data_IF_769779448968
#
_entry.id   IF_769779448968
#
_cell.length_a   1.000
_cell.length_b   1.000
_cell.length_c   1.000
_cell.angle_alpha   90.00
_cell.angle_beta   90.00
_cell.angle_gamma   90.00
#
_symmetry.space_group_name_H-M   'P 1'
#
loop_
_entity.id
_entity.type
_entity.pdbx_description
1 polymer ?
#
# COMPACT_ATOMS: atom_id res chain seq x y z
N UNK A 1 -71.51 51.37 10.07
CA UNK A 1 -70.68 50.71 8.86
C UNK A 1 -69.92 49.98 9.73
N UNK A 2 -69.09 49.83 10.80
CA UNK A 2 -68.10 49.41 11.26
C UNK A 2 -67.46 48.27 11.60
N UNK A 3 -69.05 47.46 12.04
CA UNK A 3 -69.39 45.92 12.24
C UNK A 3 -69.39 45.07 11.24
N UNK A 4 -69.88 45.63 10.09
CA UNK A 4 -69.56 44.91 8.52
C UNK A 4 -68.09 45.32 7.84
N UNK A 5 -67.06 46.01 7.81
CA UNK A 5 -66.39 45.96 7.56
C UNK A 5 -65.22 44.49 8.56
N UNK A 6 -65.49 44.15 10.26
CA UNK A 6 -64.69 43.52 10.62
C UNK A 6 -64.89 42.07 10.27
N UNK A 7 -66.83 42.04 10.01
CA UNK A 7 -66.97 40.70 9.12
C UNK A 7 -66.61 40.49 8.39
N UNK A 8 -66.17 40.96 6.91
CA UNK A 8 -65.83 40.79 5.99
C UNK A 8 -64.09 40.44 6.01
N UNK A 9 -63.72 41.25 6.93
CA UNK A 9 -61.70 40.98 7.09
C UNK A 9 -61.64 39.71 7.61
N UNK A 10 -62.80 39.11 8.82
CA UNK A 10 -62.77 37.74 9.24
C UNK A 10 -63.27 36.57 8.45
N UNK A 11 -63.89 36.81 7.33
CA UNK A 11 -64.14 35.95 6.31
C UNK A 11 -63.14 35.93 5.32
N UNK A 12 -62.53 37.16 4.98
CA UNK A 12 -61.41 37.01 4.06
C UNK A 12 -60.01 36.26 4.59
N UNK A 13 -59.88 36.09 6.22
CA UNK A 13 -59.04 35.68 7.27
C UNK A 13 -59.22 34.69 7.02
N UNK A 14 -60.56 34.13 7.14
CA UNK A 14 -61.03 32.25 7.34
C UNK A 14 -60.57 31.60 6.28
N UNK A 15 -60.80 32.22 5.41
CA UNK A 15 -60.65 31.59 3.59
C UNK A 15 -59.12 31.55 3.24
N UNK A 16 -58.35 32.43 3.64
CA UNK A 16 -57.05 32.44 3.75
C UNK A 16 -56.25 31.49 4.34
N UNK A 17 -57.00 30.90 5.78
CA UNK A 17 -56.45 30.25 6.46
C UNK A 17 -57.04 28.53 6.00
N UNK A 18 -58.18 28.81 5.55
CA UNK A 18 -58.76 27.03 4.79
C UNK A 18 -57.83 26.72 3.11
N UNK A 19 -57.91 27.78 2.86
CA UNK A 19 -56.41 27.48 2.05
C UNK A 19 -55.06 26.81 2.42
N UNK A 20 -54.48 27.69 3.18
CA UNK A 20 -53.39 27.40 3.75
C UNK A 20 -53.64 25.76 4.11
N UNK A 21 -54.38 26.06 5.09
CA UNK A 21 -54.95 24.43 5.46
C UNK A 21 -55.32 23.38 4.11
N UNK A 22 -55.41 23.14 3.28
CA UNK A 22 -55.20 22.24 2.10
C UNK A 22 -53.85 22.24 1.37
N UNK A 23 -53.33 23.46 1.08
CA UNK A 23 -51.98 23.68 0.76
C UNK A 23 -50.91 22.28 1.88
N UNK A 24 -51.15 22.96 3.01
CA UNK A 24 -50.68 21.84 3.94
C UNK A 24 -50.65 20.54 3.94
N UNK A 25 -52.11 20.15 3.48
CA UNK A 25 -52.37 19.05 3.46
C UNK A 25 -52.02 18.14 2.03
N UNK A 26 -52.01 19.05 0.78
CA UNK A 26 -51.26 18.33 -0.22
C UNK A 26 -49.86 18.27 -0.22
N UNK A 27 -49.26 19.52 0.53
CA UNK A 27 -47.72 19.30 0.98
C UNK A 27 -47.49 17.90 1.57
N UNK A 28 -48.22 17.57 2.36
CA UNK A 28 -48.34 16.32 3.42
C UNK A 28 -47.95 14.78 2.38
N UNK A 29 -49.38 15.22 1.80
CA UNK A 29 -49.04 13.87 0.68
C UNK A 29 -48.18 13.87 -0.19
N UNK A 30 -48.02 14.50 -1.14
CA UNK A 30 -46.45 14.97 -1.54
C UNK A 30 -45.05 14.54 -1.37
N UNK A 31 -44.99 14.77 0.06
CA UNK A 31 -43.51 14.27 1.36
C UNK A 31 -44.10 12.71 0.95
N UNK A 32 -44.96 11.94 1.59
CA UNK A 32 -45.54 10.71 1.91
C UNK A 32 -45.11 10.41 0.84
N UNK A 33 -45.36 10.61 -0.62
CA UNK A 33 -45.38 9.74 -2.03
C UNK A 33 -43.81 9.79 -2.16
N UNK A 34 -42.86 10.69 -1.75
CA UNK A 34 -41.28 11.31 -2.10
C UNK A 34 -40.70 9.95 -1.00
N UNK A 35 -40.96 10.29 0.34
CA UNK A 35 -40.72 8.99 1.27
C UNK A 35 -40.85 7.26 0.98
N UNK A 36 -41.70 7.19 0.24
CA UNK A 36 -42.10 5.81 -0.19
C UNK A 36 -41.21 5.60 -1.75
N UNK A 37 -41.43 6.85 -2.24
CA UNK A 37 -40.48 6.18 -3.30
C UNK A 37 -39.28 6.29 -3.23
N UNK A 38 -38.42 6.75 -2.54
CA UNK A 38 -37.14 6.64 -1.79
C UNK A 38 -36.95 5.12 -1.23
N UNK A 39 -37.97 4.92 -0.13
CA UNK A 39 -37.77 3.17 0.15
C UNK A 39 -37.82 2.09 -1.06
N UNK A 40 -39.00 2.14 -1.92
CA UNK A 40 -38.89 1.38 -3.11
C UNK A 40 -37.31 1.80 -3.87
N UNK A 41 -36.75 3.01 -4.34
CA UNK A 41 -35.59 2.69 -4.79
C UNK A 41 -34.38 1.86 -4.13
N UNK A 42 -34.34 2.27 -2.79
CA UNK A 42 -33.26 1.83 -1.61
C UNK A 42 -33.70 -0.20 -2.13
N UNK A 43 -34.83 -0.35 -1.93
CA UNK A 43 -35.01 -1.86 -1.68
C UNK A 43 -34.76 -2.12 -3.51
N UNK A 44 -34.93 -1.66 -4.67
CA UNK A 44 -34.61 -2.36 -5.99
C UNK A 44 -33.32 -2.07 -6.06
N UNK A 45 -32.71 -0.74 -5.14
CA UNK A 45 -31.13 -1.26 -5.31
C UNK A 45 -30.03 -2.30 -4.56
N UNK A 46 -30.84 -2.52 -3.62
CA UNK A 46 -30.02 -3.86 -2.61
C UNK A 46 -30.92 -4.99 -3.26
N UNK A 47 -32.13 -5.52 -4.46
CA UNK A 47 -32.29 -6.69 -5.02
C UNK A 47 -31.02 -6.57 -6.37
N UNK A 48 -31.26 -6.13 -6.91
CA UNK A 48 -29.72 -5.60 -7.58
C UNK A 48 -28.57 -6.20 -7.14
N UNK A 49 -28.14 -5.75 -5.83
CA UNK A 49 -27.00 -5.93 -5.80
C UNK A 49 -26.93 -7.57 -4.70
N UNK A 50 -28.09 -7.82 -4.55
CA UNK A 50 -27.94 -9.47 -4.30
C UNK A 50 -28.43 -10.16 -5.55
N UNK A 51 -28.49 -9.81 -6.36
CA UNK A 51 -28.74 -10.58 -7.77
C UNK A 51 -27.17 -10.60 -8.83
N UNK A 52 -26.48 -9.18 -8.43
CA UNK A 52 -25.11 -9.37 -8.45
C UNK A 52 -24.02 -10.38 -7.69
N UNK A 53 -23.87 -10.46 -6.76
CA UNK A 53 -23.22 -11.17 -6.10
C UNK A 53 -23.93 -12.92 -6.14
N UNK A 54 -25.62 -13.35 -6.53
CA UNK A 54 -25.77 -14.81 -6.99
C UNK A 54 -25.57 -14.73 -8.27
N UNK A 55 -25.45 -13.98 -9.26
CA UNK A 55 -23.94 -14.45 -10.79
C UNK A 55 -23.13 -14.83 -10.57
N UNK A 56 -22.21 -13.92 -9.55
CA UNK A 56 -20.98 -13.91 -9.52
C UNK A 56 -20.18 -15.42 -8.73
N UNK A 57 -21.08 -15.91 -7.91
CA UNK A 57 -21.46 -17.19 -7.63
C UNK A 57 -21.86 -18.04 -7.77
N UNK A 58 -22.91 -18.09 -8.99
CA UNK A 58 -22.79 -19.47 -10.05
C UNK A 58 -21.79 -19.34 -11.08
N UNK A 59 -21.36 -18.52 -11.57
CA UNK A 59 -19.98 -18.37 -12.48
C UNK A 59 -18.92 -18.91 -11.71
N UNK A 60 -18.61 -18.66 -10.85
CA UNK A 60 -17.44 -19.12 -9.71
C UNK A 60 -17.95 -20.95 -9.67
N UNK A 61 -19.02 -21.54 -9.55
CA UNK A 61 -19.68 -22.86 -9.16
C UNK A 61 -19.20 -23.49 -10.64
N UNK A 62 -19.98 -23.05 -11.41
CA UNK A 62 -19.57 -23.14 -12.88
C UNK A 62 -18.04 -23.56 -13.38
N UNK A 63 -16.79 -22.81 -13.17
CA UNK A 63 -15.73 -22.94 -12.93
C UNK A 63 -15.40 -23.68 -12.48
N UNK A 64 -15.61 -23.92 -10.90
CA UNK A 64 -15.16 -25.17 -10.27
C UNK A 64 -15.69 -26.76 -10.53
N UNK A 65 -16.70 -26.70 -11.23
CA UNK A 65 -17.40 -27.79 -11.74
C UNK A 65 -16.58 -28.31 -12.99
N UNK A 66 -16.36 -27.48 -14.07
CA UNK A 66 -15.49 -27.64 -14.91
C UNK A 66 -14.33 -27.85 -14.47
N UNK A 67 -13.73 -27.56 -13.86
CA UNK A 67 -12.28 -27.41 -13.51
C UNK A 67 -11.91 -28.81 -12.94
N UNK A 68 -13.01 -29.36 -11.83
CA UNK A 68 -13.06 -30.54 -11.61
C UNK A 68 -13.24 -32.12 -12.25
N UNK A 69 -14.04 -31.39 -13.05
CA UNK A 69 -14.42 -32.37 -14.33
C UNK A 69 -13.28 -32.86 -15.17
N UNK A 70 -12.13 -31.75 -15.76
CA UNK A 70 -11.30 -31.68 -16.46
C UNK A 70 -10.07 -32.11 -15.33
N UNK A 71 -9.45 -31.84 -14.06
CA UNK A 71 -8.64 -32.90 -13.22
C UNK A 71 -9.27 -34.06 -13.34
N UNK A 72 -10.34 -34.64 -13.56
CA UNK A 72 -10.49 -36.13 -13.50
C UNK A 72 -10.28 -36.75 -14.80
N UNK A 73 -10.46 -36.04 -15.77
CA UNK A 73 -9.73 -36.97 -16.82
C UNK A 73 -8.26 -36.48 -17.09
N UNK A 74 -7.38 -36.10 -16.07
CA UNK A 74 -6.46 -36.24 -16.58
C UNK A 74 -5.48 -37.43 -16.29
N UNK A 75 -4.61 -37.69 -17.56
CA UNK A 75 -3.79 -39.28 -17.63
C UNK A 75 -2.97 -38.70 -16.11
N UNK A 76 -1.91 -39.65 -15.72
CA UNK A 76 -1.37 -39.50 -14.53
C UNK A 76 0.14 -38.44 -14.94
N UNK A 77 0.16 -38.50 -15.98
CA UNK A 77 1.38 -38.02 -16.82
C UNK A 77 1.21 -36.68 -17.01
N UNK A 78 -0.10 -35.88 -17.22
CA UNK A 78 -0.53 -34.72 -17.05
C UNK A 78 -0.46 -33.92 -15.89
N UNK A 79 -1.23 -34.63 -15.00
CA UNK A 79 -1.22 -34.59 -13.52
C UNK A 79 0.02 -34.33 -12.71
N UNK A 80 0.88 -35.50 -13.20
CA UNK A 80 2.35 -34.85 -12.71
C UNK A 80 3.23 -33.74 -13.29
N UNK A 81 2.72 -33.59 -14.58
CA UNK A 81 3.28 -32.14 -15.13
C UNK A 81 2.71 -30.80 -14.57
N UNK A 82 1.73 -31.03 -14.20
CA UNK A 82 0.93 -29.76 -13.45
C UNK A 82 1.36 -29.37 -12.40
N UNK A 83 1.48 -30.55 -11.41
CA UNK A 83 2.22 -30.92 -10.24
C UNK A 83 3.37 -29.69 -10.39
N UNK A 84 4.37 -30.57 -10.87
CA UNK A 84 5.87 -29.77 -11.38
C UNK A 84 5.53 -28.64 -11.24
N UNK A 85 4.44 -28.11 -12.14
CA UNK A 85 4.21 -26.33 -13.12
C UNK A 85 3.87 -25.37 -12.21
N UNK A 86 2.96 -26.27 -10.69
CA UNK A 86 2.66 -25.64 -10.05
C UNK A 86 3.35 -25.10 -8.88
N UNK A 87 4.58 -26.35 -8.49
CA UNK A 87 5.60 -26.34 -7.80
C UNK A 87 7.09 -25.17 -8.02
N UNK A 88 6.63 -24.44 -9.73
CA UNK A 88 7.76 -23.37 -10.30
C UNK A 88 6.75 -22.72 -9.65
N UNK A 89 5.80 -22.30 -9.81
CA UNK A 89 4.81 -21.07 -9.75
C UNK A 89 4.52 -20.50 -7.89
N UNK A 90 5.51 -21.64 -7.48
CA UNK A 90 4.83 -21.11 -5.61
C UNK A 90 6.76 -20.62 -5.64
N UNK A 91 7.55 -20.33 -6.10
CA UNK A 91 8.78 -19.72 -6.26
C UNK A 91 8.69 -18.48 -5.36
N UNK A 92 8.71 -18.36 -4.14
CA UNK A 92 8.78 -16.85 -3.66
C UNK A 92 9.72 -16.08 -3.82
N UNK A 93 9.09 -14.84 -4.21
CA UNK A 93 10.04 -13.69 -4.61
C UNK A 93 10.82 -13.48 -3.81
N UNK A 94 12.42 -13.93 -3.87
CA UNK A 94 13.50 -13.73 -3.18
C UNK A 94 13.70 -12.04 -2.95
N UNK A 95 13.36 -11.54 -2.21
CA UNK A 95 13.56 -10.23 -2.32
C UNK A 95 14.75 -9.74 -1.80
N UNK A 96 16.00 -10.20 -2.84
CA UNK A 96 17.61 -10.48 -2.51
C UNK A 96 17.76 -8.90 -2.06
N UNK A 97 18.38 -9.02 -0.57
CA UNK A 97 19.36 -7.90 0.07
C UNK A 97 20.17 -7.24 -0.94
N UNK A 98 19.73 -5.92 -0.81
CA UNK A 98 21.02 -5.03 -2.12
C UNK A 98 21.58 -4.49 -0.87
N UNK A 99 22.65 -4.51 -2.05
CA UNK A 99 23.91 -3.47 -1.51
C UNK A 99 23.98 -2.20 -1.78
N UNK A 100 24.40 -0.91 -1.18
CA UNK A 100 24.64 0.20 -1.23
C UNK A 100 26.32 0.42 -0.92
N UNK A 101 26.45 0.86 -2.08
CA UNK A 101 27.94 2.02 -2.50
C UNK A 101 27.68 3.16 -1.85
N UNK A 102 28.61 3.09 -0.52
CA UNK A 102 27.96 4.82 0.50
C UNK A 102 29.22 5.96 -0.36
N UNK A 103 28.29 6.79 -1.09
CA UNK A 103 28.96 7.97 -1.99
C UNK A 103 29.16 7.65 -2.79
N UNK A 104 28.72 6.63 -3.76
CA UNK A 104 28.44 5.72 -5.02
C UNK A 104 30.01 5.66 -5.04
N UNK A 105 30.03 6.46 -6.49
CA UNK A 105 31.84 6.53 -7.43
C UNK A 105 32.98 7.31 -6.10
N UNK A 106 32.30 8.15 -5.42
CA UNK A 106 33.22 9.15 -4.10
C UNK A 106 33.50 8.26 -2.98
N UNK A 107 32.68 6.69 -2.71
CA UNK A 107 32.99 6.53 -1.16
C UNK A 107 32.67 7.12 0.15
N UNK A 108 32.86 6.93 1.30
CA UNK A 108 33.04 7.27 1.94
C UNK A 108 34.03 8.28 2.27
N UNK A 109 34.07 9.83 2.20
CA UNK A 109 34.91 11.00 2.11
C UNK A 109 34.59 12.25 2.39
N UNK A 110 35.31 13.61 2.62
CA UNK A 110 34.95 14.38 2.65
C UNK A 110 34.58 15.11 1.23
N UNK A 111 33.73 16.35 1.47
CA UNK A 111 33.07 17.42 0.69
C UNK A 111 31.94 16.29 -0.07
N UNK A 112 31.41 15.86 0.34
CA UNK A 112 29.99 14.60 -0.51
C UNK A 112 28.94 15.00 0.60
N UNK A 113 27.79 14.86 0.07
CA UNK A 113 26.69 15.46 0.92
C UNK A 113 25.46 14.45 0.68
N UNK A 114 26.08 13.70 1.78
CA UNK A 114 25.09 12.14 2.33
C UNK A 114 23.44 12.34 2.04
N UNK A 115 23.20 13.30 2.26
CA UNK A 115 21.81 13.69 2.36
C UNK A 115 21.28 12.94 1.19
N UNK A 116 22.15 14.31 -0.04
CA UNK A 116 21.25 14.24 -1.17
C UNK A 116 21.96 12.46 -1.91
N UNK A 117 22.70 11.80 -1.14
CA UNK A 117 23.33 10.31 -1.84
C UNK A 117 21.86 9.47 -1.42
N UNK A 118 21.41 9.86 -0.44
CA UNK A 118 20.40 9.07 0.61
C UNK A 118 18.99 9.41 -0.36
N UNK A 119 18.66 10.61 0.00
CA UNK A 119 16.94 10.81 -0.76
C UNK A 119 16.42 9.99 -1.78
N UNK A 120 17.00 9.75 -2.80
CA UNK A 120 15.80 8.59 -3.68
C UNK A 120 16.45 7.37 -3.52
N UNK A 121 16.72 7.21 -2.35
CA UNK A 121 17.42 5.13 -1.60
C UNK A 121 15.83 5.01 -0.75
N UNK A 122 15.89 4.00 -1.06
CA UNK A 122 14.66 2.79 0.28
C UNK A 122 15.69 2.19 0.63
N UNK A 123 15.87 1.94 1.74
CA UNK A 123 17.20 1.03 2.43
C UNK A 123 15.87 0.05 2.85
N UNK A 124 16.16 -1.68 2.80
CA UNK A 124 15.06 -2.68 3.19
C UNK A 124 15.75 -3.33 4.62
N UNK A 125 15.31 -3.64 5.86
CA UNK A 125 16.08 -4.63 6.63
C UNK A 125 16.82 -6.17 5.66
N UNK A 126 17.81 -6.54 6.06
CA UNK A 126 18.96 -7.15 5.28
C UNK A 126 19.60 -6.51 4.24
N UNK A 127 19.18 -5.26 3.92
CA UNK A 127 20.23 -4.41 2.91
C UNK A 127 21.86 -4.71 3.96
N UNK A 128 22.75 -4.27 2.61
CA UNK A 128 24.21 -3.95 2.97
C UNK A 128 24.44 -2.28 2.48
N UNK A 129 25.37 -1.46 4.01
CA UNK A 129 25.83 -1.02 3.44
C UNK A 129 27.67 -1.07 2.79
N UNK A 130 28.21 -0.23 2.00
CA UNK A 130 29.43 -0.48 1.71
C UNK A 130 30.43 0.50 1.92
N UNK A 131 30.95 0.70 2.93
CA UNK A 131 32.08 2.33 2.68
C UNK A 131 32.85 1.94 2.75
N UNK A 132 33.45 2.85 1.34
CA UNK A 132 35.36 2.27 1.20
C UNK A 132 35.98 3.93 0.74
N UNK A 133 36.96 3.93 2.06
CA UNK A 133 37.44 5.06 2.41
C UNK A 133 38.87 4.92 2.71
N UNK A 134 39.62 5.80 2.60
CA UNK A 134 41.15 5.60 3.35
C UNK A 134 41.21 5.75 4.89
N UNK A 135 41.67 4.62 5.44
CA UNK A 135 41.80 4.15 6.52
C UNK A 135 42.90 4.62 7.47
N UNK A 136 43.55 5.73 6.88
CA UNK A 136 44.44 6.45 6.94
C UNK A 136 44.04 7.47 7.90
N UNK A 137 42.85 8.02 7.42
CA UNK A 137 42.21 9.47 7.48
C UNK A 137 40.54 9.25 8.07
N UNK A 138 39.85 8.30 7.71
CA UNK A 138 38.47 7.79 7.74
C UNK A 138 38.26 6.53 8.39
N UNK A 139 37.29 6.61 9.42
CA UNK A 139 36.55 5.59 9.78
C UNK A 139 35.34 5.34 9.85
N UNK A 140 34.68 4.25 10.04
CA UNK A 140 33.24 4.20 10.02
C UNK A 140 32.16 3.93 11.68
N UNK A 141 31.67 4.83 12.23
CA UNK A 141 31.15 4.74 13.57
C UNK A 141 29.54 4.56 13.31
N UNK A 142 28.69 3.48 14.15
CA UNK A 142 27.29 3.53 14.14
C UNK A 142 27.22 4.40 15.30
N UNK A 143 26.35 5.12 15.84
CA UNK A 143 26.12 6.08 16.81
C UNK A 143 24.50 6.15 17.06
N UNK A 144 24.29 6.68 18.10
CA UNK A 144 23.00 7.06 18.75
C UNK A 144 22.10 8.87 17.77
N UNK A 145 21.18 9.33 17.99
CA UNK A 145 20.97 10.55 17.15
C UNK A 145 21.53 11.40 17.92
N UNK A 146 21.88 11.52 18.89
CA UNK A 146 22.18 12.80 19.37
C UNK A 146 23.72 12.50 19.30
N UNK A 147 24.55 11.37 19.13
CA UNK A 147 26.32 11.47 19.12
C UNK A 147 26.33 12.40 17.88
N UNK A 148 24.94 11.52 17.01
CA UNK A 148 25.12 11.80 14.95
C UNK A 148 25.01 13.51 15.19
N UNK A 149 23.98 14.05 15.61
CA UNK A 149 23.79 15.49 15.78
C UNK A 149 24.69 16.01 16.32
N UNK A 150 25.48 15.90 17.04
CA UNK A 150 26.91 16.46 17.46
C UNK A 150 28.11 16.10 17.76
N UNK A 151 27.96 15.42 16.48
CA UNK A 151 29.25 14.74 15.96
C UNK A 151 30.10 13.80 17.40
N UNK A 152 29.88 13.21 17.93
CA UNK A 152 30.60 12.54 19.46
C UNK A 152 31.05 11.04 19.27
N UNK A 153 31.97 10.84 19.85
CA UNK A 153 32.64 9.29 19.64
C UNK A 153 32.58 8.72 21.23
N UNK A 154 31.59 9.10 21.82
CA UNK A 154 31.58 8.60 23.31
C UNK A 154 31.32 7.66 24.02
N UNK A 155 30.07 6.84 22.87
CA UNK A 155 29.96 5.40 22.98
C UNK A 155 29.20 5.02 21.85
N UNK A 156 30.03 4.54 20.57
CA UNK A 156 29.40 3.97 19.06
C UNK A 156 29.27 2.63 19.60
N UNK A 157 27.66 2.89 18.77
CA UNK A 157 26.76 1.33 19.05
C UNK A 157 27.69 0.39 18.27
N UNK A 158 28.70 0.65 17.32
CA UNK A 158 29.82 -0.05 16.73
C UNK A 158 30.80 0.56 15.94
N UNK A 159 31.89 0.02 15.93
CA UNK A 159 32.95 0.97 15.68
C UNK A 159 33.85 -0.25 14.92
N UNK A 160 34.30 0.81 13.71
CA UNK A 160 35.13 -0.11 12.82
C UNK A 160 36.20 1.03 12.31
N UNK A 161 37.20 1.08 13.37
CA UNK A 161 38.47 1.95 13.32
C UNK A 161 39.61 1.41 12.38
N UNK A 162 39.82 -0.23 12.40
CA UNK A 162 41.01 -0.78 11.71
C UNK A 162 40.51 -1.34 10.11
N UNK A 163 41.11 -1.18 9.50
CA UNK A 163 40.94 -3.15 8.32
C UNK A 163 42.02 -1.81 7.01
N UNK A 164 41.80 -2.36 6.09
CA UNK A 164 42.25 -2.35 4.72
C UNK A 164 40.99 -0.91 3.95
N UNK A 165 40.31 -0.29 5.12
CA UNK A 165 39.82 1.23 4.30
C UNK A 165 38.25 0.54 3.03
N UNK A 166 37.34 -1.00 3.73
CA UNK A 166 36.43 -1.33 3.26
C UNK A 166 35.59 -2.25 4.12
N UNK A 167 34.27 -1.43 4.55
CA UNK A 167 33.68 -2.18 5.13
C UNK A 167 32.38 -2.40 4.78
N UNK A 168 31.92 -3.54 5.00
CA UNK A 168 30.50 -3.69 4.47
C UNK A 168 29.11 -4.07 6.29
N UNK A 169 28.37 -3.16 6.05
CA UNK A 169 27.12 -3.10 7.34
C UNK A 169 26.07 -3.20 6.99
N UNK A 170 25.59 -4.87 7.24
CA UNK A 170 24.29 -5.00 7.68
C UNK A 170 23.37 -3.78 8.34
N UNK A 171 21.95 -3.95 7.56
CA UNK A 171 20.95 -3.61 7.97
C UNK A 171 20.29 -4.26 8.95
N UNK A 172 20.02 -4.85 9.81
CA UNK A 172 19.52 -5.88 10.23
C UNK A 172 18.14 -5.73 11.02
N UNK A 173 18.27 -4.45 11.45
CA UNK A 173 16.63 -3.70 12.20
C UNK A 173 15.96 -2.90 11.54
N UNK A 174 14.79 -3.12 11.49
CA UNK A 174 13.86 -1.70 11.19
C UNK A 174 14.10 -0.62 11.94
N UNK A 175 14.88 -0.04 11.71
CA UNK A 175 14.80 1.97 12.49
C UNK A 175 16.20 2.66 11.81
N UNK A 176 15.75 4.34 12.17
CA UNK A 176 16.66 5.09 11.61
C UNK A 176 18.08 4.70 12.71
N UNK A 177 19.00 4.18 11.32
CA UNK A 177 20.85 4.06 11.37
C UNK A 177 21.50 5.14 11.55
N UNK A 178 22.15 5.48 11.76
CA UNK A 178 23.15 6.82 12.43
C UNK A 178 24.90 6.33 12.16
N UNK A 179 25.62 6.89 11.28
CA UNK A 179 26.96 6.42 10.97
C UNK A 179 27.33 7.90 11.19
N UNK A 180 28.95 8.17 11.49
CA UNK A 180 29.62 9.00 11.35
C UNK A 180 31.31 8.82 11.49
N UNK A 181 32.37 9.33 10.49
CA UNK A 181 33.52 9.30 10.67
C UNK A 181 33.94 9.83 12.07
N UNK A 182 34.61 9.30 13.06
CA UNK A 182 35.40 9.95 13.75
C UNK A 182 36.50 11.18 13.73
N UNK A 183 36.99 12.12 14.31
CA UNK A 183 38.18 12.84 14.09
C UNK A 183 38.19 14.41 13.33
N UNK A 184 37.18 14.82 14.19
CA UNK A 184 36.92 16.21 12.93
C UNK A 184 35.78 15.72 11.83
N UNK A 185 36.11 14.91 11.08
CA UNK A 185 35.42 14.54 9.58
C UNK A 185 34.32 14.58 9.88
N UNK A 186 33.33 13.95 11.03
CA UNK A 186 31.76 14.23 11.03
C UNK A 186 31.51 15.54 10.85
N UNK A 187 32.00 16.56 11.51
CA UNK A 187 31.76 18.25 11.32
C UNK A 187 32.41 18.66 9.75
N UNK A 188 32.63 17.96 9.32
CA UNK A 188 33.11 18.07 7.78
C UNK A 188 32.10 17.55 6.60
N UNK A 189 31.20 16.87 7.43
CA UNK A 189 29.81 16.29 6.62
C UNK A 189 30.25 14.77 6.50
N UNK A 190 31.26 13.86 7.04
CA UNK A 190 31.32 13.03 6.74
C UNK A 190 29.96 11.85 7.63
N UNK A 191 29.04 11.77 7.46
CA UNK A 191 28.11 11.62 8.39
C UNK A 191 26.52 11.18 6.99
N UNK A 192 26.34 9.72 7.78
CA UNK A 192 24.83 9.72 7.01
C UNK A 192 23.71 9.26 8.07
N UNK A 193 23.06 9.24 7.94
CA UNK A 193 21.13 8.71 8.30
C UNK A 193 20.56 8.06 7.27
N UNK A 194 20.11 6.82 7.59
CA UNK A 194 19.69 6.03 6.89
C UNK A 194 18.31 5.40 7.51
N UNK A 195 17.08 5.58 6.69
CA UNK A 195 15.74 5.02 7.64
C UNK A 195 15.66 3.83 6.94
N UNK A 196 15.65 2.48 7.67
CA UNK A 196 15.31 1.22 7.41
C UNK A 196 13.72 1.06 7.34
N UNK A 197 13.24 0.08 6.40
CA UNK A 197 12.18 -0.14 6.42
C UNK A 197 12.06 -1.66 6.27
N UNK A 198 11.10 -2.38 6.56
CA UNK A 198 10.24 -3.58 6.28
C UNK A 198 9.99 -3.94 5.03
N UNK A 199 10.60 -4.74 4.33
CA UNK A 199 10.54 -5.39 2.54
C UNK A 199 9.40 -5.35 2.63
N UNK A 200 7.73 -4.82 2.11
CA UNK A 200 6.35 -5.38 1.56
C UNK A 200 6.59 -6.40 1.53
N UNK A 201 5.44 -6.75 2.31
CA UNK A 201 5.26 -8.24 2.50
C UNK A 201 4.55 -8.25 0.75
N UNK A 202 5.10 -10.00 0.06
CA UNK A 202 4.97 -10.42 -1.25
C UNK A 202 3.10 -10.34 -1.29
N UNK A 203 2.69 -9.64 -1.91
CA UNK A 203 1.36 -9.89 -1.81
C UNK A 203 1.22 -10.39 -3.20
N UNK A 204 0.53 -11.69 -2.50
CA UNK A 204 0.71 -13.00 -4.05
C UNK A 204 -0.47 -12.74 -4.63
N UNK A 205 -1.20 -11.73 -4.35
CA UNK A 205 -2.68 -10.91 -5.08
C UNK A 205 -2.08 -10.03 -6.15
N UNK A 206 -0.97 -9.47 -5.52
CA UNK A 206 -0.41 -8.58 -6.82
C UNK A 206 0.40 -8.91 -7.77
N UNK A 207 0.69 -10.45 -8.09
CA UNK A 207 1.48 -11.63 -8.64
C UNK A 207 0.42 -12.27 -9.56
N UNK A 208 -0.88 -12.26 -9.23
CA UNK A 208 -1.71 -13.30 -9.89
C UNK A 208 -2.25 -12.17 -11.02
N UNK A 209 -2.42 -10.52 -10.75
CA UNK A 209 -2.95 -9.83 -12.25
C UNK A 209 -2.00 -10.26 -13.09
N UNK A 210 -0.71 -10.32 -13.06
CA UNK A 210 0.14 -10.42 -14.29
C UNK A 210 0.69 -11.61 -14.79
N UNK A 211 0.20 -12.73 -13.89
CA UNK A 211 0.17 -14.14 -14.10
C UNK A 211 -1.25 -14.35 -14.86
N UNK A 212 -2.39 -14.17 -14.82
CA UNK A 212 -3.81 -14.01 -15.74
C UNK A 212 -3.71 -13.41 -17.22
N UNK A 213 -2.29 -12.85 -17.19
CA UNK A 213 -2.52 -11.80 -18.60
C UNK A 213 -1.42 -12.41 -19.57
N UNK A 214 -0.67 -13.53 -19.03
CA UNK A 214 0.42 -13.98 -19.73
C UNK A 214 -0.31 -15.23 -20.89
N UNK A 215 0.38 -15.72 -22.34
CA UNK A 215 -0.12 -16.53 -23.20
C UNK A 215 0.29 -18.13 -22.41
N UNK A 216 0.40 -18.10 -21.06
CA UNK A 216 0.89 -19.19 -20.73
C UNK A 216 -0.87 -19.75 -19.98
N UNK A 217 -1.39 -19.08 -19.79
CA UNK A 217 -2.98 -19.24 -19.09
C UNK A 217 -3.63 -19.63 -20.68
N UNK A 218 -3.35 -19.34 -21.73
CA UNK A 218 -3.68 -19.44 -22.89
C UNK A 218 -2.84 -20.95 -23.69
N UNK A 219 -2.10 -21.40 -23.45
CA UNK A 219 -0.85 -22.87 -23.24
C UNK A 219 -1.88 -23.55 -22.37
N UNK A 220 -2.34 -23.24 -21.28
CA UNK A 220 -2.64 -24.01 -20.33
C UNK A 220 -4.53 -24.74 -20.76
N UNK A 221 -5.17 -23.85 -21.42
CA UNK A 221 -6.30 -23.64 -22.08
C UNK A 221 -5.93 -24.77 -23.19
N UNK A 222 -5.13 -24.44 -24.32
CA UNK A 222 -4.74 -25.31 -25.59
C UNK A 222 -4.43 -27.00 -24.87
N UNK A 223 -3.32 -26.62 -23.71
CA UNK A 223 -3.29 -28.44 -23.50
C UNK A 223 -4.34 -29.34 -22.72
N UNK A 224 -5.38 -28.33 -22.39
CA UNK A 224 -6.77 -28.83 -21.26
C UNK A 224 -7.76 -28.75 -22.39
N UNK A 225 -7.91 -28.67 -23.72
CA UNK A 225 -8.90 -29.08 -25.24
C UNK A 225 -8.47 -30.35 -26.24
#
# INVERSE_FOLDING_TARGET
MMYHGVLQERSEIKNKLDDQIEESRDLKVKIKVSEKNQVLIQKDLDDLKQDKERIVFDDQVEVSRDLKLKFKNLEKNQVLLLLMLMAFLIIPAQVAAKGWTVGGNHGWTTNLNYTHWAENKTFFRNDWLMFVYDSNKLNVLEVNKDDYQRCREVDPIRSWKKGAGRKLVGLNITKTCYFISGNSYCYEGVKLSVSVQDPAPSNSAGQLKWCLSTPVVLLLSFLLS
#
